data_IF_718393845535
#
_entry.id   IF_718393845535
#
_cell.length_a   1.000
_cell.length_b   1.000
_cell.length_c   1.000
_cell.angle_alpha   90.00
_cell.angle_beta   90.00
_cell.angle_gamma   90.00
#
_symmetry.space_group_name_H-M   'P 1'
#
loop_
_entity.id
_entity.type
_entity.pdbx_description
1 polymer ?
#
# COMPACT_ATOMS: atom_id res chain seq x y z
N UNK A 1 -6.50 -15.88 -8.73
CA UNK A 1 -7.08 -16.65 -7.28
C UNK A 1 -5.58 -17.55 -7.58
N UNK A 2 -4.63 -17.50 -6.23
CA UNK A 2 -3.61 -18.45 -6.32
C UNK A 2 -4.18 -19.85 -5.97
N UNK A 3 -3.72 -21.15 -6.65
CA UNK A 3 -4.57 -22.55 -6.19
C UNK A 3 -3.03 -22.93 -5.46
N UNK A 4 -3.37 -22.46 -4.12
CA UNK A 4 -2.74 -23.09 -3.34
C UNK A 4 -3.54 -24.28 -2.50
N UNK A 5 -3.10 -25.71 -3.00
CA UNK A 5 -4.34 -26.50 -2.54
C UNK A 5 -4.55 -26.53 -0.93
N UNK A 6 -5.32 -26.51 -0.57
CA UNK A 6 -6.11 -26.75 0.60
C UNK A 6 -4.85 -28.11 1.99
N UNK A 7 -4.32 -29.18 1.31
CA UNK A 7 -3.45 -29.84 2.37
C UNK A 7 -1.75 -28.87 2.08
N UNK A 8 -1.63 -27.83 1.69
CA UNK A 8 -0.23 -27.22 1.60
C UNK A 8 -0.64 -26.36 3.15
N UNK A 9 -1.67 -25.44 3.59
CA UNK A 9 -2.03 -24.96 4.87
C UNK A 9 -1.97 -26.10 5.77
N UNK A 10 -3.00 -27.31 5.51
CA UNK A 10 -3.14 -27.89 6.39
C UNK A 10 -1.93 -28.91 6.98
N UNK A 11 -0.82 -29.28 6.03
CA UNK A 11 0.37 -29.88 6.78
C UNK A 11 1.24 -28.88 7.38
N UNK A 12 1.20 -27.60 6.78
CA UNK A 12 1.72 -26.82 7.28
C UNK A 12 1.19 -26.32 9.02
N UNK A 13 -0.20 -26.48 9.14
CA UNK A 13 -0.65 -26.42 10.60
C UNK A 13 -0.49 -27.35 11.66
N UNK A 14 -0.71 -28.33 10.77
CA UNK A 14 -0.47 -30.24 11.74
C UNK A 14 1.22 -29.87 11.70
N UNK A 15 2.23 -29.58 11.31
CA UNK A 15 3.47 -30.26 11.43
C UNK A 15 4.18 -29.22 12.39
N UNK A 16 3.75 -27.79 12.86
CA UNK A 16 3.73 -27.10 13.14
C UNK A 16 4.42 -26.29 13.43
N UNK A 17 5.32 -24.90 14.12
CA UNK A 17 6.73 -24.00 13.82
C UNK A 17 6.39 -22.95 13.30
N UNK A 18 7.20 -22.41 12.31
CA UNK A 18 7.15 -20.96 12.02
C UNK A 18 6.18 -20.93 10.97
N UNK A 19 6.17 -21.82 10.13
CA UNK A 19 4.98 -22.04 8.65
C UNK A 19 3.63 -21.83 9.14
N UNK A 20 3.63 -22.67 10.40
CA UNK A 20 1.99 -22.98 11.19
C UNK A 20 1.55 -21.34 12.11
N UNK A 21 2.84 -20.86 12.55
CA UNK A 21 2.51 -19.76 13.61
C UNK A 21 2.35 -18.24 12.27
N UNK A 22 2.79 -18.69 11.00
CA UNK A 22 2.42 -17.42 9.98
C UNK A 22 1.22 -17.14 9.56
N UNK A 23 0.82 -18.72 9.01
CA UNK A 23 -0.59 -19.14 8.89
C UNK A 23 -1.43 -18.73 9.74
N UNK A 24 -1.53 -18.48 11.01
CA UNK A 24 -2.11 -18.35 12.30
C UNK A 24 -2.15 -16.57 12.04
N UNK A 25 -1.33 -16.23 12.04
CA UNK A 25 -1.44 -14.40 11.56
C UNK A 25 -1.63 -14.25 10.76
N UNK A 26 -1.69 -14.59 9.62
CA UNK A 26 -2.74 -14.59 8.33
C UNK A 26 -3.79 -14.45 8.69
N UNK A 27 -4.33 -15.55 8.97
CA UNK A 27 -5.90 -15.87 9.58
C UNK A 27 -6.35 -14.92 10.84
N UNK A 28 -5.85 -14.71 11.50
CA UNK A 28 -5.59 -13.45 12.80
C UNK A 28 -5.66 -12.40 12.39
N UNK A 29 -5.59 -11.61 11.02
CA UNK A 29 -5.21 -10.45 10.33
C UNK A 29 -6.60 -9.97 9.44
N UNK A 30 -6.44 -11.09 8.75
CA UNK A 30 -7.87 -11.44 7.89
C UNK A 30 -8.76 -11.02 8.70
N UNK A 31 -9.17 -11.59 10.00
CA UNK A 31 -10.25 -12.02 10.72
C UNK A 31 -9.97 -10.10 11.52
N UNK A 32 -9.45 -9.70 11.96
CA UNK A 32 -9.41 -8.21 12.17
C UNK A 32 -9.55 -7.61 11.50
N UNK A 33 -9.47 -7.56 9.87
CA UNK A 33 -9.63 -6.54 8.73
C UNK A 33 -11.45 -6.92 8.59
N UNK A 34 -11.55 -8.17 8.24
CA UNK A 34 -12.97 -8.48 8.24
C UNK A 34 -14.07 -7.85 9.40
N UNK A 35 -13.11 -7.48 10.73
CA UNK A 35 -14.24 -7.29 11.72
C UNK A 35 -13.91 -5.40 11.79
N UNK A 36 -13.44 -5.06 10.62
CA UNK A 36 -13.21 -3.55 10.20
C UNK A 36 -12.04 -3.00 11.00
N UNK A 37 -11.72 -3.50 11.60
CA UNK A 37 -10.53 -3.31 12.28
C UNK A 37 -8.70 -2.61 11.71
N UNK A 38 -8.52 -1.25 11.70
CA UNK A 38 -7.41 -0.87 11.04
C UNK A 38 -5.84 -1.29 11.15
N UNK A 39 -5.54 -1.60 10.58
CA UNK A 39 -3.91 -2.24 10.17
C UNK A 39 -3.08 -1.77 11.42
N UNK A 40 -3.03 -1.07 11.99
CA UNK A 40 -2.49 -0.36 13.16
C UNK A 40 -3.17 -0.82 14.32
N UNK A 41 -4.02 -1.59 14.43
CA UNK A 41 -5.02 -2.38 15.11
C UNK A 41 -4.76 -4.05 15.18
N UNK A 42 -4.18 -4.28 14.01
CA UNK A 42 -3.74 -5.33 13.68
C UNK A 42 -3.27 -6.03 15.49
N UNK A 43 -3.34 -7.47 15.68
CA UNK A 43 -2.82 -8.05 16.72
C UNK A 43 -1.57 -8.16 15.84
N UNK A 44 -0.10 -7.58 17.37
CA UNK A 44 1.31 -7.17 16.80
C UNK A 44 1.74 -8.70 16.99
N UNK A 45 1.27 -9.96 17.35
CA UNK A 45 1.68 -11.20 17.66
C UNK A 45 1.66 -11.86 16.09
N UNK A 46 0.31 -11.56 15.35
CA UNK A 46 0.04 -11.93 13.84
C UNK A 46 1.27 -11.00 13.01
N UNK A 47 1.12 -10.19 13.58
CA UNK A 47 2.02 -9.05 12.58
C UNK A 47 3.78 -9.49 12.82
N UNK A 48 4.27 -9.73 13.68
CA UNK A 48 5.44 -10.54 14.21
C UNK A 48 4.97 -11.70 13.60
N UNK A 49 4.34 -12.67 13.57
CA UNK A 49 4.67 -13.79 12.96
C UNK A 49 4.28 -13.75 11.04
N UNK A 50 4.58 -12.50 10.64
CA UNK A 50 4.59 -12.43 9.00
C UNK A 50 5.59 -11.85 8.74
N UNK A 51 6.90 -12.31 9.76
CA UNK A 51 8.34 -12.10 9.16
C UNK A 51 9.06 -13.66 8.32
N UNK A 52 9.59 -12.94 6.90
CA UNK A 52 9.94 -14.40 6.06
C UNK A 52 10.15 -15.39 5.97
N UNK A 53 9.39 -16.41 5.86
CA UNK A 53 9.15 -17.22 5.71
C UNK A 53 8.96 -18.07 4.15
N UNK A 54 8.99 -18.82 3.79
CA UNK A 54 8.82 -19.63 2.75
C UNK A 54 7.23 -19.78 2.77
N UNK A 55 6.79 -19.68 3.32
CA UNK A 55 5.15 -19.83 2.79
C UNK A 55 4.68 -19.98 1.68
N UNK A 56 4.22 -20.70 0.84
CA UNK A 56 3.67 -20.36 -0.02
C UNK A 56 2.24 -19.43 0.18
N UNK A 57 2.16 -18.53 1.51
CA UNK A 57 1.40 -17.10 1.73
C UNK A 57 2.17 -15.83 1.98
N UNK A 58 3.28 -15.70 1.44
CA UNK A 58 4.23 -15.29 1.73
C UNK A 58 4.03 -13.82 0.84
N UNK A 59 3.10 -13.57 -0.32
CA UNK A 59 2.80 -12.36 -0.51
C UNK A 59 1.76 -11.81 0.10
N UNK A 60 0.68 -12.57 0.38
CA UNK A 60 -0.49 -12.08 1.38
C UNK A 60 0.30 -11.32 2.79
N UNK A 61 1.38 -11.97 3.39
CA UNK A 61 1.98 -11.24 4.61
C UNK A 61 2.58 -10.40 4.19
N UNK A 62 3.40 -9.91 2.53
CA UNK A 62 3.77 -8.87 2.38
C UNK A 62 2.95 -7.90 2.33
N UNK A 63 1.78 -8.12 1.77
CA UNK A 63 1.01 -6.85 1.39
C UNK A 63 0.18 -6.57 3.19
N UNK A 64 -0.38 -7.32 3.67
CA UNK A 64 -0.38 -7.39 5.19
C UNK A 64 0.18 -6.47 6.13
N UNK A 65 1.88 -6.97 5.58
CA UNK A 65 2.88 -5.65 7.00
C UNK A 65 3.36 -4.29 5.87
N UNK A 66 2.98 -4.28 4.47
CA UNK A 66 2.93 -2.78 3.77
C UNK A 66 1.63 -2.57 4.64
N UNK A 67 0.30 -2.62 4.13
CA UNK A 67 -0.83 -1.82 4.81
C UNK A 67 -0.18 -1.68 6.17
N UNK A 68 0.32 -2.67 6.95
CA UNK A 68 0.63 -1.97 8.66
C UNK A 68 1.53 -1.06 8.48
N UNK A 69 2.46 -0.72 7.62
CA UNK A 69 3.56 -0.20 7.93
C UNK A 69 3.24 1.39 6.99
N UNK A 70 2.44 1.29 6.17
CA UNK A 70 1.75 2.60 5.26
C UNK A 70 0.87 3.41 6.86
N UNK A 71 -0.17 2.37 7.48
CA UNK A 71 -0.99 2.83 8.67
C UNK A 71 -0.34 3.31 9.81
N UNK A 72 0.86 2.84 10.14
CA UNK A 72 1.81 3.62 11.19
C UNK A 72 2.65 4.46 10.69
N UNK A 73 2.57 4.97 9.37
CA UNK A 73 3.89 5.66 9.06
C UNK A 73 5.20 5.14 8.95
N UNK A 74 5.75 3.85 8.81
CA UNK A 74 7.06 3.31 8.64
C UNK A 74 7.59 2.84 7.01
N UNK A 75 7.57 4.50 6.70
CA UNK A 75 8.16 4.55 5.41
C UNK A 75 9.02 3.71 4.75
N UNK A 76 10.14 3.76 5.59
CA UNK A 76 11.58 2.78 5.00
C UNK A 76 11.06 1.37 4.95
N UNK A 77 10.56 0.69 5.87
CA UNK A 77 9.49 -0.57 5.84
C UNK A 77 9.09 -0.78 4.34
N UNK A 78 8.09 0.38 4.46
CA UNK A 78 7.54 0.18 3.25
C UNK A 78 7.47 -0.13 1.68
N UNK A 79 8.54 0.91 1.60
CA UNK A 79 9.28 0.86 0.72
C UNK A 79 10.04 -0.30 0.40
N UNK A 80 10.90 -1.17 1.23
CA UNK A 80 11.89 -2.02 1.85
C UNK A 80 10.64 -3.31 1.05
N UNK A 81 9.50 -3.38 1.72
CA UNK A 81 8.59 -4.20 1.75
C UNK A 81 7.66 -4.53 -0.04
N UNK A 82 7.78 -2.90 -1.08
CA UNK A 82 7.21 -2.67 -1.98
C UNK A 82 8.51 -3.32 -2.75
N UNK A 83 9.76 -2.72 -2.56
CA UNK A 83 11.01 -3.04 -3.72
C UNK A 83 10.99 -4.46 -3.43
N UNK A 84 10.92 -5.42 -2.18
CA UNK A 84 11.06 -6.85 -2.21
C UNK A 84 10.35 -7.19 -2.76
N UNK A 85 8.54 -6.70 -3.25
CA UNK A 85 7.61 -7.21 -3.95
C UNK A 85 8.25 -7.31 -5.34
N UNK A 86 8.36 -6.14 -5.70
CA UNK A 86 8.42 -6.31 -7.28
C UNK A 86 10.02 -6.96 -7.90
N UNK A 87 10.74 -7.27 -7.20
CA UNK A 87 11.76 -7.99 -7.69
C UNK A 87 11.53 -9.36 -7.67
N UNK A 88 10.66 -9.42 -7.54
CA UNK A 88 9.66 -11.44 -7.13
C UNK A 88 9.36 -11.23 -8.31
N UNK A 89 9.38 -12.10 -9.37
CA UNK A 89 8.55 -12.44 -10.57
C UNK A 89 7.78 -12.88 -10.09
N UNK A 90 7.25 -13.85 -9.21
CA UNK A 90 6.12 -14.13 -9.25
C UNK A 90 5.30 -13.90 -8.66
N UNK A 91 5.32 -12.94 -7.69
CA UNK A 91 4.99 -11.53 -6.79
C UNK A 91 4.35 -11.07 -7.64
N UNK A 92 4.76 -10.51 -8.90
CA UNK A 92 4.38 -9.59 -9.97
C UNK A 92 2.56 -10.39 -10.84
N UNK A 93 2.25 -11.71 -10.44
CA UNK A 93 1.59 -12.37 -10.82
C UNK A 93 0.54 -12.12 -9.67
N UNK A 94 0.92 -12.32 -8.83
CA UNK A 94 -0.33 -12.14 -7.91
C UNK A 94 -0.57 -10.69 -6.97
N UNK A 95 0.44 -9.61 -7.57
CA UNK A 95 -0.21 -8.15 -6.74
C UNK A 95 -0.10 -7.50 -8.25
N UNK A 96 -1.37 -6.49 -8.41
CA UNK A 96 -1.58 -5.86 -9.21
C UNK A 96 -0.16 -4.85 -9.92
N UNK A 97 0.46 -4.80 -10.65
CA UNK A 97 1.57 -4.31 -10.72
C UNK A 97 1.96 -2.77 -11.11
N UNK A 98 0.19 -2.44 -11.93
CA UNK A 98 0.03 -1.23 -11.82
C UNK A 98 -0.32 -0.17 -10.39
N UNK A 99 -0.88 -1.19 -9.66
CA UNK A 99 -0.77 -0.27 -7.68
C UNK A 99 0.47 -0.67 -7.26
N UNK A 100 0.88 -1.72 -7.75
CA UNK A 100 2.68 -1.33 -6.96
C UNK A 100 3.49 -0.22 -7.34
N UNK A 101 3.63 0.25 -8.76
CA UNK A 101 4.05 0.84 -9.53
C UNK A 101 3.60 2.64 -8.72
N UNK A 102 2.20 2.28 -8.65
CA UNK A 102 1.50 3.65 -8.46
C UNK A 102 2.15 3.76 -6.56
N UNK A 103 2.06 3.08 -6.27
CA UNK A 103 2.10 3.21 -4.65
C UNK A 103 3.88 3.70 -4.26
N UNK A 104 4.65 2.93 -5.33
CA UNK A 104 5.68 3.43 -5.41
C UNK A 104 6.20 4.67 -5.52
N UNK A 105 5.60 5.19 -6.35
CA UNK A 105 5.58 6.95 -7.16
C UNK A 105 5.10 8.18 -6.07
N UNK A 106 3.86 7.39 -5.43
CA UNK A 106 3.04 8.08 -4.16
C UNK A 106 4.20 7.96 -2.76
N UNK A 107 4.83 7.28 -2.14
CA UNK A 107 5.78 7.16 -1.21
C UNK A 107 7.27 7.65 -1.50
N UNK A 108 7.69 7.18 -2.86
CA UNK A 108 8.98 8.09 -3.25
C UNK A 108 8.33 9.98 -3.47
N UNK A 109 7.82 10.16 -3.54
CA UNK A 109 7.62 11.93 -3.33
C UNK A 109 6.80 12.24 -2.14
N UNK A 110 6.14 11.30 -1.34
CA UNK A 110 5.83 11.65 0.41
C UNK A 110 7.40 11.98 0.97
N UNK A 111 7.92 11.05 1.03
CA UNK A 111 8.66 10.76 2.12
C UNK A 111 10.14 11.56 1.52
N UNK A 112 10.76 11.36 0.13
CA UNK A 112 11.66 11.89 -0.27
C UNK A 112 11.67 13.82 -0.31
N UNK A 113 10.51 14.11 -0.83
CA UNK A 113 10.20 15.62 -0.76
C UNK A 113 11.04 15.90 -2.54
N UNK A 114 11.05 16.97 -2.60
CA UNK A 114 11.45 17.42 -3.55
C UNK A 114 12.58 16.03 -4.34
N UNK A 115 13.47 15.62 -4.11
CA UNK A 115 14.41 14.63 -4.44
C UNK A 115 13.94 14.04 -4.59
N UNK A 116 12.79 13.15 -4.12
CA UNK A 116 11.87 11.63 -4.70
C UNK A 116 11.24 12.12 -5.91
N UNK A 117 11.24 13.29 -6.24
CA UNK A 117 9.99 13.43 -7.80
C UNK A 117 10.54 12.78 -8.83
N UNK A 118 11.95 13.19 -9.46
CA UNK A 118 12.39 12.43 -10.42
C UNK A 118 12.24 10.56 -10.26
N UNK A 119 12.21 10.38 -9.42
CA UNK A 119 11.65 8.66 -9.25
C UNK A 119 10.31 8.46 -9.48
N UNK A 120 9.59 9.39 -8.55
CA UNK A 120 8.13 9.17 -8.14
C UNK A 120 7.43 9.31 -9.89
N UNK A 121 8.05 10.21 -10.62
CA UNK A 121 7.37 10.45 -12.16
C UNK A 121 7.96 9.21 -13.51
N UNK A 122 9.45 8.61 -12.72
CA UNK A 122 9.23 7.44 -13.56
C UNK A 122 8.79 6.32 -13.11
N UNK A 123 7.81 6.15 -11.53
CA UNK A 123 7.36 4.88 -11.42
C UNK A 123 5.78 5.21 -12.05
N UNK A 124 5.32 6.68 -11.99
CA UNK A 124 3.90 7.45 -12.46
C UNK A 124 4.08 6.84 -13.79
N UNK A 125 4.81 6.78 -14.65
CA UNK A 125 5.10 6.60 -16.30
C UNK A 125 5.11 4.82 -16.80
N UNK A 126 5.93 4.21 -15.32
CA UNK A 126 5.77 2.67 -15.59
C UNK A 126 4.75 2.21 -15.58
N UNK A 127 3.68 2.71 -14.24
CA UNK A 127 2.09 2.34 -14.25
C UNK A 127 1.70 2.29 -15.36
N UNK A 128 2.17 3.30 -16.33
CA UNK A 128 0.87 3.70 -17.53
C UNK A 128 0.09 2.26 -18.41
N UNK A 129 -1.13 3.19 -18.10
CA UNK A 129 -2.25 2.12 -18.69
C UNK A 129 -2.40 1.13 -18.24
N UNK A 130 -2.19 0.34 -16.70
CA UNK A 130 -2.15 -0.48 -16.37
C UNK A 130 -3.28 -0.15 -15.69
N UNK A 131 -4.09 -1.33 -15.08
CA UNK A 131 -4.88 -1.63 -14.30
C UNK A 131 -4.60 -1.51 -12.68
N UNK A 132 -5.41 -0.44 -11.88
CA UNK A 132 -4.74 0.15 -10.35
C UNK A 132 -6.17 0.34 -9.73
N UNK A 133 -5.80 0.07 -8.67
CA UNK A 133 -7.00 0.41 -7.67
C UNK A 133 -7.10 1.81 -8.23
N UNK A 134 -8.69 2.14 -8.02
CA UNK A 134 -9.43 3.52 -7.87
C UNK A 134 -8.96 4.50 -7.16
N UNK A 135 -8.88 5.61 -8.00
CA UNK A 135 -8.09 6.50 -7.32
C UNK A 135 -6.47 6.86 -7.00
N UNK A 136 -5.72 5.97 -6.17
CA UNK A 136 -4.52 5.67 -6.54
C UNK A 136 -3.48 6.29 -7.18
N UNK A 137 -3.90 6.39 -8.60
CA UNK A 137 -2.95 7.30 -9.84
C UNK A 137 -3.02 8.39 -9.63
N UNK A 138 -4.39 8.89 -8.73
CA UNK A 138 -4.16 10.44 -8.57
C UNK A 138 -3.50 11.08 -7.14
N UNK A 139 -3.55 9.79 -6.16
CA UNK A 139 -2.92 10.15 -5.05
C UNK A 139 -1.25 10.25 -5.37
N UNK A 140 -0.66 9.52 -6.22
CA UNK A 140 0.60 9.29 -6.71
C UNK A 140 1.18 10.94 -7.34
N UNK A 141 -0.15 10.95 -8.30
CA UNK A 141 0.26 12.87 -8.97
C UNK A 141 0.23 13.89 -7.83
N UNK A 142 -0.82 13.72 -7.06
CA UNK A 142 -0.75 14.66 -5.51
C UNK A 142 0.48 14.56 -4.90
N UNK A 143 0.56 13.61 -4.50
CA UNK A 143 2.16 13.80 -3.99
C UNK A 143 2.87 14.35 -4.02
N UNK A 144 2.90 14.05 -5.66
CA UNK A 144 4.46 14.62 -6.69
C UNK A 144 3.78 16.10 -6.96
N UNK A 145 2.81 16.80 -7.11
CA UNK A 145 2.44 18.06 -7.27
C UNK A 145 3.07 18.39 -5.82
N UNK A 146 2.62 17.94 -4.73
CA UNK A 146 2.89 18.84 -3.50
C UNK A 146 4.64 19.05 -3.21
N UNK A 147 5.49 17.92 -3.37
CA UNK A 147 6.70 17.75 -3.59
C UNK A 147 7.06 18.63 -4.13
N UNK A 148 6.37 19.29 -5.67
CA UNK A 148 7.08 19.94 -6.16
C UNK A 148 6.09 21.56 -5.98
N UNK A 149 5.94 21.83 -4.68
CA UNK A 149 5.37 22.71 -4.20
C UNK A 149 3.80 23.38 -4.72
N UNK A 150 3.28 22.57 -5.59
CA UNK A 150 2.16 22.63 -6.90
C UNK A 150 0.66 22.26 -5.83
N UNK A 151 0.39 23.60 -4.96
CA UNK A 151 -0.21 22.93 -3.75
C UNK A 151 -1.76 23.17 -4.68
N UNK A 152 -2.23 24.02 -5.40
CA UNK A 152 -3.39 24.23 -5.91
C UNK A 152 -3.58 22.67 -6.57
N UNK A 153 -2.88 21.99 -7.67
CA UNK A 153 -2.48 20.77 -8.30
C UNK A 153 -2.68 20.12 -7.45
N UNK A 154 -1.99 19.36 -6.21
CA UNK A 154 -2.53 18.70 -5.56
C UNK A 154 -3.50 18.27 -4.90
N UNK A 155 -4.33 19.27 -4.29
CA UNK A 155 -5.71 19.44 -3.81
C UNK A 155 -6.29 19.01 -4.87
N UNK A 156 -6.36 19.54 -6.26
CA UNK A 156 -7.12 18.70 -7.12
C UNK A 156 -7.24 17.01 -7.44
N UNK A 157 -5.46 16.69 -7.40
CA UNK A 157 -5.77 15.50 -7.68
C UNK A 157 -6.46 14.49 -6.71
N UNK A 158 -5.95 15.25 -5.34
CA UNK A 158 -6.79 14.15 -4.25
C UNK A 158 -8.03 14.28 -4.45
N UNK A 159 -8.71 15.51 -4.42
CA UNK A 159 -10.06 15.46 -4.57
C UNK A 159 -10.44 14.60 -6.01
N UNK A 160 -9.79 14.72 -6.58
CA UNK A 160 -10.20 13.79 -8.14
C UNK A 160 -10.07 12.11 -7.73
N UNK A 161 -8.61 11.78 -7.24
CA UNK A 161 -9.27 10.80 -6.38
C UNK A 161 -9.59 9.73 -5.15
N UNK A 162 -10.31 10.82 -4.50
CA UNK A 162 -11.30 10.57 -3.41
C UNK A 162 -12.70 10.54 -4.93
N UNK A 163 -13.31 11.16 -5.48
CA UNK A 163 -14.03 11.17 -5.90
C UNK A 163 -14.41 9.65 -7.24
N UNK A 164 -13.01 9.35 -7.78
CA UNK A 164 -13.15 7.84 -8.38
C UNK A 164 -13.21 6.63 -7.30
N UNK A 165 -12.35 7.18 -5.97
CA UNK A 165 -12.51 5.56 -5.11
C UNK A 165 -14.07 5.50 -4.75
N UNK A 166 -14.77 6.48 -4.79
CA UNK A 166 -16.16 6.77 -4.33
C UNK A 166 -17.05 6.46 -5.05
N UNK A 167 -16.82 6.36 -6.59
CA UNK A 167 -17.62 6.17 -7.71
C UNK A 167 -17.50 4.94 -7.95
N UNK A 168 -16.59 3.85 -7.63
CA UNK A 168 -16.41 2.55 -7.95
C UNK A 168 -16.69 1.87 -7.03
N UNK A 169 -17.24 2.52 -5.93
CA UNK A 169 -17.82 1.63 -4.82
C UNK A 169 -16.98 0.75 -4.03
N UNK A 170 -15.48 0.54 -3.99
CA UNK A 170 -15.02 -0.14 -3.51
C UNK A 170 -14.36 0.85 -1.93
N UNK A 171 -14.30 0.11 -0.57
CA UNK A 171 -14.24 0.76 0.64
C UNK A 171 -12.90 0.40 0.74
N UNK A 172 -11.88 1.37 0.80
CA UNK A 172 -10.43 0.89 0.88
C UNK A 172 -10.37 2.86 1.57
N UNK A 173 -10.40 2.59 3.00
CA UNK A 173 -10.02 3.32 4.25
C UNK A 173 -8.74 4.33 4.39
N UNK A 174 -7.47 3.39 4.02
CA UNK A 174 -6.26 3.87 3.96
C UNK A 174 -6.39 4.72 2.77
N UNK A 175 -6.63 4.77 1.26
CA UNK A 175 -6.52 5.13 0.41
C UNK A 175 -7.43 6.71 0.92
N UNK A 176 -8.20 6.72 0.87
CA UNK A 176 -9.30 7.94 1.36
C UNK A 176 -8.89 8.55 2.13
N UNK A 177 -8.21 8.29 3.36
CA UNK A 177 -7.40 9.29 4.25
C UNK A 177 -6.11 9.49 3.85
N UNK A 178 -5.40 8.66 3.18
CA UNK A 178 -4.36 9.24 2.30
C UNK A 178 -4.20 10.77 1.38
N UNK A 179 -5.49 10.26 1.14
CA UNK A 179 -6.08 11.55 -0.18
C UNK A 179 -6.39 12.71 0.46
N UNK A 180 -7.05 12.47 1.53
CA UNK A 180 -7.59 13.24 2.52
C UNK A 180 -6.26 14.31 3.16
N UNK A 181 -5.57 13.46 3.48
CA UNK A 181 -4.06 14.04 4.66
C UNK A 181 -3.40 15.11 3.21
N UNK A 182 -3.48 14.57 2.09
CA UNK A 182 -2.57 15.50 1.07
C UNK A 182 -3.23 16.34 0.43
N UNK A 183 -4.72 16.57 0.35
CA UNK A 183 -5.45 17.44 0.69
C UNK A 183 -5.65 18.45 1.68
N UNK A 184 -5.46 18.55 2.79
CA UNK A 184 -5.73 19.00 3.64
C UNK A 184 -4.23 19.92 3.98
N UNK A 185 -3.05 18.98 3.92
CA UNK A 185 -1.60 19.73 3.55
C UNK A 185 -1.84 20.71 2.59
N UNK A 186 -2.32 20.28 1.31
CA UNK A 186 -1.81 21.68 0.06
C UNK A 186 -3.14 22.75 0.56
N UNK A 187 -4.08 22.34 1.10
CA UNK A 187 -4.36 23.18 2.19
C UNK A 187 -3.68 24.60 2.94
N UNK A 188 -3.03 23.83 3.67
CA UNK A 188 -2.15 24.53 4.82
C UNK A 188 -1.41 24.94 4.35
N UNK A 189 -0.38 24.77 3.38
CA UNK A 189 0.50 25.64 2.45
C UNK A 189 -0.20 26.56 1.67
N UNK A 190 -0.99 27.24 1.78
CA UNK A 190 -1.36 28.56 0.59
C UNK A 190 -0.55 29.56 1.44
N UNK A 191 0.32 29.81 0.23
CA UNK A 191 1.08 30.69 0.44
C UNK A 191 0.37 32.28 0.99
N UNK A 192 1.00 33.21 1.99
CA UNK A 192 0.51 33.90 2.30
C UNK A 192 0.50 35.25 1.38
N UNK A 193 0.02 35.61 0.42
CA UNK A 193 0.24 36.71 -0.18
C UNK A 193 0.06 38.13 0.16
N UNK A 194 1.61 38.33 0.24
CA UNK A 194 1.87 39.71 0.96
C UNK A 194 1.37 40.46 0.04
#
# INVERSE_FOLDING_TARGET
MSRLGPGAVWRALRDGGPGAAQERGIEQIISASMAGRRPKDWPPEALAALTDVESPRRMFAAAYRLQWALDTHRWDEALSLIQSVLARPEAQALADPGSLALMMAWLKASHSGPLGVGAARSWLADAGGRPAAPGLRELASAAIALAEGKTAQAATHAASGRAALHASGAENLWLEEALQDVEREARGRTPHTN
#
